data_IF_060512108890
#
_entry.id   IF_060512108890
#
_cell.length_a   1.000
_cell.length_b   1.000
_cell.length_c   1.000
_cell.angle_alpha   90.00
_cell.angle_beta   90.00
_cell.angle_gamma   90.00
#
_symmetry.space_group_name_H-M   'P 1'
#
loop_
_entity.id
_entity.type
_entity.pdbx_description
1 polymer ?
#
# COMPACT_ATOMS: atom_id res chain seq x y z
N UNK A 1 -28.91 2.79 11.20
CA UNK A 1 -27.73 2.41 10.21
C UNK A 1 -27.28 1.45 10.43
N UNK A 2 -27.32 0.67 9.11
CA UNK A 2 -27.20 -1.06 9.17
C UNK A 2 -25.42 -1.27 9.74
N UNK A 3 -24.92 -1.81 10.32
CA UNK A 3 -23.52 -2.71 10.80
C UNK A 3 -23.42 -3.00 8.90
N UNK A 4 -24.08 -3.62 7.81
CA UNK A 4 -23.61 -3.92 6.38
C UNK A 4 -22.72 -2.46 5.93
N UNK A 5 -23.55 -1.14 6.16
CA UNK A 5 -23.47 -0.47 5.57
C UNK A 5 -22.41 0.54 6.07
N UNK A 6 -21.77 0.51 7.72
CA UNK A 6 -20.67 0.91 7.95
C UNK A 6 -19.53 -0.19 7.48
N UNK A 7 -19.75 -1.05 7.23
CA UNK A 7 -18.12 -1.90 6.97
C UNK A 7 -17.94 -1.59 6.01
N UNK A 8 -18.98 -1.77 4.96
CA UNK A 8 -18.81 -0.90 3.44
C UNK A 8 -18.49 0.43 3.33
N UNK A 9 -18.64 1.22 3.82
CA UNK A 9 -17.86 2.65 3.89
C UNK A 9 -16.85 3.12 4.30
N UNK A 10 -16.49 1.71 5.70
CA UNK A 10 -15.23 1.46 6.59
C UNK A 10 -14.19 0.79 5.36
N UNK A 11 -14.09 0.22 4.30
CA UNK A 11 -13.35 -0.63 4.03
C UNK A 11 -12.97 0.71 2.31
N UNK A 12 -14.13 1.27 1.98
CA UNK A 12 -13.87 2.34 0.62
C UNK A 12 -13.28 3.50 1.66
N UNK A 13 -13.32 3.67 2.59
CA UNK A 13 -12.73 5.02 3.15
C UNK A 13 -11.14 4.48 2.82
N UNK A 14 -11.17 3.05 3.86
CA UNK A 14 -9.42 2.73 3.86
C UNK A 14 -9.07 2.52 2.46
N UNK A 15 -9.38 1.95 1.36
CA UNK A 15 -9.36 2.08 -0.13
C UNK A 15 -8.83 3.53 -0.77
N UNK A 16 -9.33 4.51 -0.13
CA UNK A 16 -9.13 6.25 -0.20
C UNK A 16 -7.76 6.47 0.48
N UNK A 17 -7.47 5.44 1.48
CA UNK A 17 -6.33 6.22 2.39
C UNK A 17 -5.07 5.34 1.87
N UNK A 18 -5.39 4.22 1.18
CA UNK A 18 -4.30 3.49 0.90
C UNK A 18 -3.91 4.10 -0.81
N UNK A 19 -4.86 4.56 -1.35
CA UNK A 19 -4.85 5.34 -2.76
C UNK A 19 -4.08 6.81 -2.60
N UNK A 20 -4.37 7.52 -1.52
CA UNK A 20 -3.92 8.82 -0.88
C UNK A 20 -2.51 8.80 -0.92
N UNK A 21 -1.57 7.47 0.50
CA UNK A 21 -0.63 7.31 0.23
C UNK A 21 0.23 6.53 -1.22
N UNK A 22 0.04 5.96 -2.01
CA UNK A 22 -0.01 5.38 -2.93
C UNK A 22 0.22 6.99 -4.00
N UNK A 23 -0.22 7.82 -3.68
CA UNK A 23 0.12 9.49 -4.35
C UNK A 23 0.92 10.25 -4.00
N UNK A 24 1.10 10.25 -2.14
CA UNK A 24 1.98 10.84 -2.03
C UNK A 24 3.34 10.18 -2.27
N UNK A 25 3.90 9.10 -2.29
CA UNK A 25 4.46 7.50 -2.33
C UNK A 25 5.20 8.11 -4.08
N UNK A 26 4.03 8.23 -5.00
CA UNK A 26 4.08 8.63 -6.58
C UNK A 26 4.74 10.16 -6.39
N UNK A 27 4.31 11.18 -6.09
CA UNK A 27 4.99 13.00 -5.69
C UNK A 27 6.51 12.62 -5.23
N UNK A 28 6.66 12.15 -4.71
CA UNK A 28 8.06 11.49 -3.96
C UNK A 28 9.77 10.75 -5.05
N UNK A 29 8.57 10.26 -5.97
CA UNK A 29 9.36 9.26 -6.72
C UNK A 29 10.23 10.08 -7.29
N UNK A 30 10.38 11.01 -7.88
CA UNK A 30 11.09 11.80 -9.04
C UNK A 30 12.33 12.67 -8.06
N UNK A 31 11.93 12.91 -6.70
CA UNK A 31 12.94 13.36 -5.88
C UNK A 31 14.13 11.78 -6.01
N UNK A 32 13.84 11.11 -5.81
CA UNK A 32 14.05 9.37 -5.46
C UNK A 32 15.23 9.20 -6.52
N UNK A 33 14.44 9.12 -7.72
CA UNK A 33 15.26 8.44 -9.21
C UNK A 33 16.03 9.67 -9.73
N UNK A 34 16.02 11.27 -9.20
CA UNK A 34 17.34 11.96 -9.24
C UNK A 34 18.61 11.94 -8.54
N UNK A 35 18.12 11.33 -6.90
CA UNK A 35 18.95 11.26 -6.35
C UNK A 35 20.24 9.97 -6.32
N UNK A 36 18.88 8.50 -7.04
CA UNK A 36 19.33 7.11 -7.80
C UNK A 36 20.56 7.69 -8.85
N UNK A 37 19.85 8.54 -10.05
CA UNK A 37 21.01 8.83 -10.87
C UNK A 37 21.96 9.38 -10.53
N UNK A 38 22.40 10.56 -9.21
CA UNK A 38 23.20 11.00 -9.35
C UNK A 38 24.07 10.15 -8.65
N UNK A 39 23.88 9.18 -7.95
CA UNK A 39 24.91 8.71 -7.09
C UNK A 39 25.22 7.29 -7.87
N UNK A 40 24.45 7.09 -9.48
CA UNK A 40 24.72 5.64 -10.32
C UNK A 40 26.09 6.17 -10.80
N UNK A 41 26.66 7.06 -11.29
CA UNK A 41 28.52 7.15 -12.07
C UNK A 41 29.11 6.94 -10.94
N UNK A 42 28.46 7.03 -9.42
CA UNK A 42 29.49 7.32 -8.59
C UNK A 42 30.70 6.09 -7.92
N UNK A 43 30.74 5.43 -9.19
CA UNK A 43 31.70 3.74 -9.24
C UNK A 43 32.72 4.42 -9.08
N UNK A 44 33.40 3.36 -7.78
CA UNK A 44 35.23 3.38 -7.75
C UNK A 44 35.95 4.66 -6.57
N UNK A 45 34.83 5.60 -6.37
CA UNK A 45 34.74 6.82 -5.55
C UNK A 45 34.32 5.94 -3.84
N UNK A 46 36.00 7.25 -3.25
CA UNK A 46 35.36 7.05 -1.75
C UNK A 46 34.45 6.14 -0.90
N UNK A 47 34.65 5.01 -0.50
CA UNK A 47 33.75 4.14 0.47
C UNK A 47 32.24 4.55 1.11
N UNK A 48 32.21 5.86 0.96
CA UNK A 48 31.09 7.13 1.04
C UNK A 48 29.91 6.73 -0.23
N UNK A 49 30.80 7.31 -1.00
CA UNK A 49 29.56 7.21 -2.55
C UNK A 49 28.74 5.64 -2.73
N UNK A 50 29.56 4.91 -2.24
CA UNK A 50 29.07 3.20 -2.72
C UNK A 50 27.79 3.35 -1.42
N UNK A 51 28.32 3.43 -0.57
CA UNK A 51 27.45 3.41 0.41
C UNK A 51 25.93 4.41 0.13
N UNK A 52 26.07 5.42 -0.22
CA UNK A 52 25.04 6.75 -0.99
C UNK A 52 23.88 5.45 -1.79
N UNK A 53 24.90 5.35 -2.71
CA UNK A 53 24.70 4.48 -3.95
C UNK A 53 23.18 3.39 -3.71
N UNK A 54 24.38 2.41 -3.18
CA UNK A 54 23.57 0.84 -2.38
C UNK A 54 21.83 1.17 -1.41
N UNK A 55 22.16 2.52 -0.54
CA UNK A 55 21.00 2.98 0.51
C UNK A 55 19.90 3.36 -0.91
N UNK A 56 20.66 4.38 -1.79
CA UNK A 56 19.00 5.32 -2.96
C UNK A 56 18.76 3.88 -3.74
N UNK A 57 19.89 3.20 -3.79
CA UNK A 57 18.48 2.00 -4.94
C UNK A 57 17.78 0.79 -3.60
N UNK A 58 18.02 0.63 -2.31
CA UNK A 58 17.71 0.06 -1.21
C UNK A 58 16.14 1.00 -1.18
N UNK A 59 16.29 2.23 -1.06
CA UNK A 59 15.08 2.81 -0.98
C UNK A 59 13.97 3.15 -2.23
N UNK A 60 14.89 3.45 -2.85
CA UNK A 60 13.96 3.33 -4.01
C UNK A 60 12.96 2.10 -4.84
N UNK A 61 13.73 0.90 -4.30
CA UNK A 61 13.24 -0.61 -4.33
C UNK A 61 12.19 -0.42 -3.15
N UNK A 62 12.39 -0.09 -2.13
CA UNK A 62 11.49 -0.33 -0.69
C UNK A 62 10.15 0.72 -1.46
N UNK A 63 10.10 1.67 -1.89
CA UNK A 63 9.06 2.56 -1.99
C UNK A 63 8.39 1.96 -3.15
N UNK A 64 9.00 1.37 -4.27
CA UNK A 64 8.05 0.89 -5.22
C UNK A 64 7.93 -0.51 -4.51
N UNK A 65 8.24 -1.32 -3.84
CA UNK A 65 7.39 -2.09 -3.47
C UNK A 65 5.76 -1.95 -1.90
N UNK A 66 6.53 -0.73 -1.80
CA UNK A 66 5.25 -0.05 -0.49
C UNK A 66 4.17 0.23 -1.79
N UNK A 67 4.52 0.72 -2.92
CA UNK A 67 3.51 1.56 -3.71
C UNK A 67 2.44 0.23 -4.54
N UNK A 68 3.29 -0.88 -4.90
CA UNK A 68 2.21 -1.85 -5.77
C UNK A 68 1.62 -2.36 -4.27
N UNK A 69 2.16 -2.76 -3.05
CA UNK A 69 1.26 -2.57 -2.29
C UNK A 69 0.01 -2.02 -1.67
N UNK A 70 0.83 -1.32 -1.36
CA UNK A 70 -0.64 -0.23 -1.21
C UNK A 70 -1.67 -0.02 -2.42
N UNK A 71 -1.43 -0.32 -4.01
CA UNK A 71 -2.28 -0.31 -5.05
C UNK A 71 -2.86 -1.73 -4.80
N UNK A 72 -2.22 -3.00 -4.61
CA UNK A 72 -3.13 -4.15 -4.63
C UNK A 72 -3.85 -4.08 -3.30
N UNK A 73 -3.52 -3.24 -2.26
CA UNK A 73 -4.96 -3.15 -1.05
C UNK A 73 -5.95 -2.57 -0.94
N UNK A 74 -5.38 -1.40 -1.90
CA UNK A 74 -6.65 -0.46 -2.58
C UNK A 74 -7.82 -1.30 -3.58
N UNK A 75 -7.23 -1.99 -4.22
CA UNK A 75 -7.82 -3.10 -5.00
C UNK A 75 -8.69 -3.82 -4.47
N UNK A 76 -7.92 -4.65 -3.69
CA UNK A 76 -8.55 -5.48 -2.90
C UNK A 76 -9.83 -4.65 -2.35
N UNK A 77 -9.79 -3.99 -1.39
CA UNK A 77 -10.41 -3.50 -0.59
C UNK A 77 -11.78 -2.55 -0.96
N UNK A 78 -11.28 -2.11 -2.15
CA UNK A 78 -12.44 -2.19 -3.10
C UNK A 78 -13.23 -2.81 -3.61
N UNK A 79 -12.69 -4.13 -4.28
CA UNK A 79 -13.66 -4.71 -4.58
C UNK A 79 -13.81 -6.15 -3.48
N UNK A 80 -13.63 -5.61 -2.61
CA UNK A 80 -14.19 -6.31 -1.69
C UNK A 80 -15.62 -6.11 -0.63
N UNK A 81 -15.54 -5.12 -1.05
CA UNK A 81 -17.15 -4.90 -0.79
C UNK A 81 -18.40 -5.65 -0.85
N UNK A 82 -18.41 -6.99 -2.07
CA UNK A 82 -19.23 -7.69 -1.80
C UNK A 82 -18.83 -8.94 -1.33
N UNK A 83 -17.32 -9.32 -1.24
CA UNK A 83 -17.04 -10.55 -0.78
C UNK A 83 -16.58 -10.19 0.53
N UNK A 84 -16.54 -9.55 1.67
CA UNK A 84 -16.67 -9.01 2.74
C UNK A 84 -17.84 -8.93 3.22
N UNK A 85 -19.40 -8.78 2.60
CA UNK A 85 -20.44 -9.19 2.59
C UNK A 85 -20.83 -10.76 2.85
N UNK A 86 -20.06 -11.73 2.42
CA UNK A 86 -20.21 -12.94 2.13
C UNK A 86 -19.46 -13.44 3.56
N UNK A 87 -18.53 -13.16 3.42
CA UNK A 87 -17.51 -13.76 4.74
C UNK A 87 -18.24 -13.22 6.11
N UNK A 88 -18.39 -12.01 6.03
CA UNK A 88 -18.69 -11.34 7.42
C UNK A 88 -20.56 -11.59 8.02
N UNK A 89 -21.43 -11.63 6.73
CA UNK A 89 -22.70 -11.81 6.89
C UNK A 89 -22.59 -13.27 7.47
N UNK A 90 -21.93 -14.15 6.18
CA UNK A 90 -22.26 -15.95 6.77
C UNK A 90 -21.76 -15.87 8.23
N UNK A 91 -20.92 -15.57 9.15
CA UNK A 91 -20.46 -15.61 9.83
C UNK A 91 -21.82 -15.34 10.93
N UNK A 92 -22.85 -14.71 10.65
CA UNK A 92 -23.68 -13.80 11.55
C UNK A 92 -25.05 -14.97 11.50
N UNK A 93 -25.25 -15.88 9.79
CA UNK A 93 -26.48 -16.87 10.76
C UNK A 93 -25.97 -18.27 11.63
N UNK A 94 -24.55 -18.55 11.87
CA UNK A 94 -24.72 -20.17 12.53
C UNK A 94 -24.62 -19.27 13.94
N UNK A 95 -25.63 -18.63 14.69
CA UNK A 95 -25.53 -19.00 16.22
C UNK A 95 -27.10 -19.59 16.33
N UNK A 96 -27.18 -20.83 16.31
CA UNK A 96 -28.45 -21.26 16.63
C UNK A 96 -28.46 -21.46 17.95
N UNK A 97 -29.78 -20.86 18.28
CA UNK A 97 -30.80 -20.27 19.12
C UNK A 97 -30.96 -21.51 20.34
N UNK A 98 -30.17 -21.73 21.33
CA UNK A 98 -30.32 -22.86 22.61
C UNK A 98 -31.65 -23.09 22.29
N UNK A 99 -31.41 -24.74 22.13
CA UNK A 99 -32.25 -25.25 23.20
C UNK A 99 -31.82 -26.61 24.35
#
# INVERSE_FOLDING_TARGET
MSTKQAVTMASRALAVYCLLWFLADFTYMPTDLLSFWHYRDAYGAITGTTYLRNYHVLYLAARLLRMVLLFFAMQWLYRSGPAVQRYFLASTEEAPEGE
#
